data_IF_725309572464
#
_entry.id   IF_725309572464
#
_cell.length_a   1.000
_cell.length_b   1.000
_cell.length_c   1.000
_cell.angle_alpha   90.00
_cell.angle_beta   90.00
_cell.angle_gamma   90.00
#
_symmetry.space_group_name_H-M   'P 1'
#
loop_
_entity.id
_entity.type
_entity.pdbx_description
1 polymer ?
#
# COMPACT_ATOMS: atom_id res chain seq x y z
N UNK A 1 43.18 -11.75 -41.39
CA UNK A 1 41.72 -11.38 -41.12
C UNK A 1 41.45 -9.92 -40.64
N UNK A 2 40.15 -9.55 -41.24
CA UNK A 2 39.87 -7.57 -41.94
C UNK A 2 39.62 -7.77 -40.29
N UNK A 3 39.43 -6.89 -39.37
CA UNK A 3 38.49 -6.42 -38.43
C UNK A 3 37.44 -5.02 -38.79
N UNK A 4 36.70 -5.69 -39.09
CA UNK A 4 35.74 -4.80 -39.25
C UNK A 4 35.19 -3.79 -38.05
N UNK A 5 35.98 -2.32 -38.13
CA UNK A 5 35.59 -1.21 -36.98
C UNK A 5 34.10 -1.09 -37.47
N UNK A 6 33.19 -0.56 -36.03
CA UNK A 6 32.16 0.29 -36.02
C UNK A 6 31.99 1.74 -36.27
N UNK A 7 31.25 2.08 -37.49
CA UNK A 7 31.09 3.66 -37.32
C UNK A 7 30.49 4.28 -36.58
N UNK A 8 31.08 5.45 -36.48
CA UNK A 8 30.43 6.56 -35.49
C UNK A 8 29.21 6.92 -35.45
N UNK A 9 28.18 6.89 -36.55
CA UNK A 9 26.76 7.28 -37.38
C UNK A 9 26.42 5.81 -36.57
N UNK A 10 26.51 4.39 -37.16
CA UNK A 10 25.97 3.25 -36.82
C UNK A 10 25.98 3.63 -35.02
N UNK A 11 27.08 3.74 -34.17
CA UNK A 11 26.70 4.06 -32.95
C UNK A 11 25.63 4.96 -32.53
N UNK A 12 25.73 6.22 -33.01
CA UNK A 12 24.94 7.89 -33.24
C UNK A 12 23.23 7.18 -33.05
N UNK A 13 23.28 6.15 -34.08
CA UNK A 13 21.63 6.03 -34.88
C UNK A 13 21.07 5.16 -33.88
N UNK A 14 22.04 4.03 -33.05
CA UNK A 14 21.55 3.24 -32.31
C UNK A 14 21.07 3.89 -30.88
N UNK A 15 22.15 4.41 -29.80
CA UNK A 15 21.53 5.34 -28.80
C UNK A 15 20.71 6.25 -28.98
N UNK A 16 20.22 7.08 -30.41
CA UNK A 16 18.96 7.71 -30.53
C UNK A 16 18.11 6.88 -30.38
N UNK A 17 17.87 5.74 -30.99
CA UNK A 17 16.13 5.22 -31.06
C UNK A 17 16.27 4.62 -29.75
N UNK A 18 17.65 4.01 -28.82
CA UNK A 18 17.42 3.45 -27.39
C UNK A 18 16.86 4.74 -26.38
N UNK A 19 17.20 6.02 -26.69
CA UNK A 19 17.14 7.15 -25.99
C UNK A 19 15.59 7.30 -26.23
N UNK A 20 14.76 7.32 -27.53
CA UNK A 20 13.43 7.58 -27.84
C UNK A 20 12.70 6.42 -27.11
N UNK A 21 12.63 5.09 -27.01
CA UNK A 21 12.68 3.82 -26.27
C UNK A 21 12.17 4.01 -25.27
N UNK A 22 13.25 4.82 -24.45
CA UNK A 22 13.40 4.45 -22.62
C UNK A 22 12.78 5.66 -22.06
N UNK A 23 12.71 6.90 -22.69
CA UNK A 23 11.55 8.17 -22.61
C UNK A 23 10.30 7.50 -22.17
N UNK A 24 9.63 7.18 -23.22
CA UNK A 24 8.37 6.20 -23.42
C UNK A 24 8.63 5.29 -22.11
N UNK A 25 9.37 4.02 -21.91
CA UNK A 25 9.37 3.27 -21.25
C UNK A 25 9.31 3.21 -19.60
N UNK A 26 10.19 3.94 -19.58
CA UNK A 26 10.82 4.74 -18.06
C UNK A 26 9.81 4.52 -17.07
N UNK A 27 8.51 5.92 -17.61
CA UNK A 27 7.66 6.35 -16.31
C UNK A 27 6.51 5.05 -16.38
N UNK A 28 6.23 4.39 -17.58
CA UNK A 28 5.25 3.21 -17.28
C UNK A 28 6.43 1.78 -16.56
N UNK A 29 7.23 1.64 -16.44
CA UNK A 29 8.16 1.02 -15.81
C UNK A 29 7.95 1.44 -13.99
N UNK A 30 7.93 2.39 -13.52
CA UNK A 30 8.25 3.18 -12.44
C UNK A 30 6.15 2.92 -11.82
N UNK A 31 5.51 3.38 -12.52
CA UNK A 31 3.69 2.87 -12.18
C UNK A 31 3.69 2.04 -12.06
N UNK A 32 4.12 0.45 -12.77
CA UNK A 32 4.20 -0.63 -12.58
C UNK A 32 4.72 -1.28 -11.20
N UNK A 33 6.11 -0.90 -11.03
CA UNK A 33 6.38 -1.38 -10.04
C UNK A 33 6.24 -0.53 -8.58
N UNK A 34 5.43 0.39 -8.65
CA UNK A 34 4.27 0.92 -7.31
C UNK A 34 3.26 0.45 -7.59
N UNK A 35 2.62 -0.32 -8.69
CA UNK A 35 1.43 -0.68 -8.09
C UNK A 35 1.72 -1.68 -7.85
N UNK A 36 3.05 -2.74 -8.17
CA UNK A 36 3.03 -3.73 -7.27
C UNK A 36 3.47 -3.66 -5.88
N UNK A 37 4.59 -2.69 -5.39
CA UNK A 37 4.10 -2.73 -3.92
C UNK A 37 2.87 -2.13 -3.35
N UNK A 38 1.82 -1.39 -3.89
CA UNK A 38 0.40 -1.73 -3.82
C UNK A 38 0.09 -2.64 -3.40
N UNK A 39 -0.02 -4.05 -4.16
CA UNK A 39 -0.33 -5.28 -4.16
C UNK A 39 0.14 -5.88 -3.10
N UNK A 40 1.48 -5.65 -2.65
CA UNK A 40 2.31 -5.92 -2.04
C UNK A 40 1.58 -5.58 0.07
N UNK A 41 1.01 -4.24 -0.31
CA UNK A 41 0.83 -4.10 0.57
C UNK A 41 -0.76 -4.29 1.01
N UNK A 42 -1.42 -4.34 0.35
CA UNK A 42 -2.90 -4.88 0.06
C UNK A 42 -3.15 -5.92 0.80
N UNK A 43 -2.14 -7.56 -0.02
CA UNK A 43 -2.26 -8.86 0.66
C UNK A 43 -1.75 -8.48 2.40
N UNK A 44 -0.72 -7.55 2.37
CA UNK A 44 -0.77 -7.75 3.98
C UNK A 44 -1.36 -7.34 4.93
N UNK A 45 -2.15 -6.37 4.59
CA UNK A 45 -3.64 -5.51 5.11
C UNK A 45 -4.76 -6.49 5.47
N UNK A 46 -4.60 -7.64 4.06
CA UNK A 46 -5.39 -8.59 4.33
C UNK A 46 -5.31 -10.07 5.28
N UNK A 47 -4.16 -10.58 5.20
CA UNK A 47 -3.64 -11.35 6.17
C UNK A 47 -3.90 -10.74 7.73
N UNK A 48 -3.32 -9.33 7.70
CA UNK A 48 -3.90 -9.17 8.86
C UNK A 48 -5.07 -8.88 9.80
N UNK A 49 -6.13 -8.56 8.81
CA UNK A 49 -7.40 -8.26 8.80
C UNK A 49 -8.27 -9.59 9.03
N UNK A 50 -7.33 -10.75 8.85
CA UNK A 50 -8.14 -11.84 8.82
C UNK A 50 -7.48 -12.64 9.77
N UNK A 51 -5.91 -12.37 10.45
CA UNK A 51 -5.37 -12.77 12.20
C UNK A 51 -6.30 -11.78 13.14
N UNK A 52 -6.58 -10.69 12.83
CA UNK A 52 -7.35 -9.88 13.64
C UNK A 52 -8.47 -10.37 14.08
N UNK A 53 -9.53 -10.79 12.94
CA UNK A 53 -10.85 -11.66 12.81
C UNK A 53 -10.36 -12.83 13.67
N UNK A 54 -9.49 -13.25 13.56
CA UNK A 54 -9.30 -14.40 14.27
C UNK A 54 -9.05 -14.72 15.85
N UNK A 55 -8.47 -13.39 16.17
CA UNK A 55 -7.73 -13.39 17.54
C UNK A 55 -9.12 -12.57 18.00
N UNK A 56 -10.00 -11.76 17.47
CA UNK A 56 -11.04 -10.86 18.26
C UNK A 56 -12.26 -12.69 18.60
N UNK A 57 -12.45 -13.08 17.75
CA UNK A 57 -13.04 -14.92 17.97
C UNK A 57 -13.10 -15.32 19.17
N UNK A 58 -11.42 -14.94 19.84
CA UNK A 58 -11.02 -15.78 20.68
C UNK A 58 -10.92 -15.13 22.37
N UNK A 59 -10.84 -13.80 21.73
CA UNK A 59 -10.38 -13.12 23.34
C UNK A 59 -11.68 -11.55 23.73
N UNK A 60 -12.67 -11.99 22.20
CA UNK A 60 -13.43 -10.77 22.10
C UNK A 60 -12.95 -9.24 22.34
N UNK A 61 -11.63 -9.21 21.35
CA UNK A 61 -10.79 -8.09 21.22
C UNK A 61 -9.87 -8.02 20.27
N UNK A 62 -9.33 -7.16 19.84
CA UNK A 62 -7.86 -7.46 18.81
C UNK A 62 -6.89 -6.93 19.12
N UNK A 63 -5.86 -7.49 18.23
CA UNK A 63 -3.86 -7.39 18.98
C UNK A 63 -3.80 -6.24 19.27
N UNK A 64 -2.75 -5.60 19.94
CA UNK A 64 -2.50 -4.12 20.29
C UNK A 64 -1.03 -3.97 19.27
N UNK A 65 -0.37 -4.98 18.80
CA UNK A 65 0.59 -5.60 18.82
C UNK A 65 0.60 -6.77 17.59
N UNK A 66 1.91 -7.03 16.85
CA UNK A 66 1.73 -7.67 16.18
C UNK A 66 2.43 -8.98 16.40
N UNK A 67 2.62 -8.98 17.55
CA UNK A 67 2.99 -10.45 18.56
C UNK A 67 2.05 -11.15 18.52
N UNK A 68 0.69 -10.15 19.15
CA UNK A 68 -0.76 -10.77 19.44
C UNK A 68 -1.37 -11.64 18.33
N UNK A 69 -0.89 -11.77 16.91
CA UNK A 69 -1.26 -12.22 15.77
C UNK A 69 -0.37 -13.56 15.39
N UNK A 70 -1.08 -14.28 14.69
CA UNK A 70 -1.18 -15.60 14.56
C UNK A 70 -0.26 -15.38 13.00
N UNK A 71 0.43 -14.57 12.47
CA UNK A 71 1.49 -13.73 11.39
C UNK A 71 2.93 -14.06 11.58
N UNK A 72 3.37 -15.00 10.80
CA UNK A 72 5.24 -14.44 11.06
C UNK A 72 5.66 -13.95 9.98
N UNK A 73 6.72 -12.89 10.53
CA UNK A 73 6.75 -11.67 10.12
C UNK A 73 8.73 -12.51 10.00
N UNK A 74 9.21 -11.46 9.04
CA UNK A 74 10.99 -11.52 9.08
C UNK A 74 11.62 -10.71 10.00
N UNK A 75 12.34 -11.67 10.69
CA UNK A 75 13.45 -10.46 12.03
C UNK A 75 14.14 -9.44 11.05
N UNK A 76 13.61 -8.04 11.94
CA UNK A 76 14.27 -6.92 11.52
C UNK A 76 13.18 -6.01 10.62
N UNK A 77 11.66 -6.72 10.26
CA UNK A 77 10.72 -6.23 9.21
C UNK A 77 9.90 -5.75 10.42
N UNK A 78 9.92 -5.86 11.91
CA UNK A 78 9.36 -5.45 12.95
C UNK A 78 9.92 -4.52 14.06
N UNK A 79 9.27 -3.36 14.42
CA UNK A 79 9.68 -2.70 15.64
C UNK A 79 9.45 -3.24 16.97
N UNK A 80 10.85 -2.41 17.58
CA UNK A 80 10.88 -3.39 18.72
C UNK A 80 9.92 -3.28 19.72
N UNK A 81 8.93 -2.08 19.55
CA UNK A 81 7.67 -2.35 20.35
C UNK A 81 6.21 -3.34 19.86
N UNK A 82 6.22 -3.29 18.62
CA UNK A 82 5.52 -4.80 18.03
C UNK A 82 4.72 -4.42 17.07
N UNK A 83 4.47 -2.86 16.98
CA UNK A 83 3.29 -1.89 16.84
C UNK A 83 3.23 -1.85 15.55
N UNK A 84 4.44 -1.42 14.56
CA UNK A 84 4.72 -1.18 13.12
C UNK A 84 5.52 -2.48 12.65
N UNK A 85 5.39 -2.86 11.31
CA UNK A 85 5.99 -3.57 10.19
C UNK A 85 6.49 -2.70 8.95
N UNK A 86 7.80 -3.06 8.69
CA UNK A 86 7.76 -2.76 7.33
C UNK A 86 8.20 -3.74 6.35
N UNK A 87 7.74 -3.28 4.96
CA UNK A 87 7.97 -4.60 3.98
C UNK A 87 9.35 -5.00 3.19
N UNK A 88 10.53 -3.83 3.64
CA UNK A 88 11.56 -3.90 3.71
C UNK A 88 12.10 -3.45 5.10
N UNK A 89 13.29 -3.10 4.97
CA UNK A 89 14.14 -2.66 6.54
C UNK A 89 13.41 -1.36 6.39
N UNK A 90 13.32 -0.95 8.01
CA UNK A 90 12.85 0.00 8.60
C UNK A 90 13.65 1.28 7.90
N UNK A 91 15.06 1.17 7.43
CA UNK A 91 15.18 2.25 6.16
C UNK A 91 15.39 2.31 4.92
N UNK A 92 14.56 1.40 3.92
CA UNK A 92 14.39 1.07 2.81
C UNK A 92 13.14 1.79 2.36
N UNK A 93 12.76 1.92 0.76
CA UNK A 93 11.64 1.97 -0.01
C UNK A 93 11.13 1.21 0.17
N UNK A 94 9.42 0.80 0.90
CA UNK A 94 8.62 -0.05 1.07
C UNK A 94 7.37 0.67 1.35
N UNK A 95 6.69 -0.27 2.08
CA UNK A 95 5.52 -0.06 3.31
C UNK A 95 5.57 -0.41 4.51
N UNK A 96 5.03 0.74 5.19
CA UNK A 96 5.01 0.85 6.92
C UNK A 96 3.55 0.90 6.81
N UNK A 97 3.82 -0.26 8.43
CA UNK A 97 1.87 -0.87 8.57
C UNK A 97 2.32 -0.80 9.74
N UNK A 98 1.05 0.02 10.66
CA UNK A 98 0.53 0.23 11.23
C UNK A 98 -0.93 0.00 11.91
N UNK A 99 -1.10 -1.07 13.20
CA UNK A 99 -2.02 -1.42 13.58
C UNK A 99 -2.62 -0.23 14.32
N UNK A 100 -4.04 -0.16 14.12
CA UNK A 100 -5.18 0.40 15.32
C UNK A 100 -6.11 0.06 15.81
N UNK A 101 -6.29 -0.66 16.56
CA UNK A 101 -6.68 -2.09 17.84
C UNK A 101 -8.19 -1.62 17.80
N UNK A 102 -7.98 0.13 18.01
CA UNK A 102 -9.56 0.58 19.39
C UNK A 102 -9.73 1.93 18.50
N UNK A 103 -10.54 1.64 17.35
CA UNK A 103 -10.56 2.96 17.07
C UNK A 103 -12.43 2.51 17.41
N UNK A 104 -13.10 3.07 18.32
CA UNK A 104 -14.45 3.15 18.98
C UNK A 104 -15.95 2.65 17.87
N UNK A 105 -15.26 3.20 16.53
CA UNK A 105 -16.62 4.03 15.38
C UNK A 105 -16.17 2.24 14.63
N UNK A 106 -15.46 1.91 14.21
CA UNK A 106 -15.24 0.81 12.94
C UNK A 106 -14.62 -0.20 13.41
N UNK A 107 -14.86 -0.65 15.00
CA UNK A 107 -13.65 -2.21 15.27
C UNK A 107 -12.03 -2.31 14.70
N UNK A 108 -11.52 -1.27 14.76
CA UNK A 108 -10.46 -1.47 14.65
C UNK A 108 -9.63 -1.40 12.70
N UNK A 109 -8.41 -1.00 12.57
CA UNK A 109 -8.16 -1.28 11.02
C UNK A 109 -6.63 -1.49 11.65
N UNK A 110 -6.13 -1.90 10.20
CA UNK A 110 -4.67 -1.41 9.57
C UNK A 110 -4.15 -0.50 8.48
N UNK A 111 -3.71 0.49 8.84
CA UNK A 111 -2.82 1.30 7.38
C UNK A 111 -1.45 0.50 7.06
N UNK A 112 -1.46 0.78 5.73
CA UNK A 112 -0.04 0.74 5.19
C UNK A 112 0.11 1.99 4.45
N UNK A 113 1.34 2.65 4.86
CA UNK A 113 1.89 4.09 4.14
C UNK A 113 2.72 3.80 3.59
N UNK A 114 3.22 4.14 2.11
CA UNK A 114 4.16 4.23 1.34
C UNK A 114 5.01 5.52 1.84
N UNK A 115 6.89 4.49 2.27
CA UNK A 115 7.65 5.20 2.86
C UNK A 115 8.74 5.36 2.38
N UNK A 116 10.06 6.03 2.15
CA UNK A 116 10.95 6.51 2.13
C UNK A 116 11.85 7.20 3.36
N UNK A 117 12.38 5.77 3.83
CA UNK A 117 13.25 5.96 4.98
C UNK A 117 12.91 6.16 6.33
N UNK A 118 11.59 5.28 6.66
CA UNK A 118 10.39 5.49 7.43
C UNK A 118 9.92 6.97 7.23
N UNK A 119 9.99 7.53 6.49
CA UNK A 119 9.29 9.14 6.20
C UNK A 119 8.29 9.38 4.95
N UNK A 120 6.97 8.97 5.26
CA UNK A 120 6.14 9.01 4.30
C UNK A 120 5.46 10.39 3.55
N UNK A 121 6.20 11.78 4.16
CA UNK A 121 6.47 12.60 3.66
C UNK A 121 7.67 12.97 2.94
N UNK A 122 8.58 12.06 2.51
CA UNK A 122 10.07 12.11 2.15
C UNK A 122 9.43 13.21 0.96
N UNK A 123 10.87 13.89 0.86
CA UNK A 123 11.08 15.00 -0.02
C UNK A 123 11.72 13.83 -1.36
N UNK A 124 11.00 13.62 -2.75
CA UNK A 124 11.39 12.96 -3.55
C UNK A 124 10.67 11.52 -3.69
N UNK A 125 9.81 11.38 -2.81
CA UNK A 125 8.79 10.27 -3.02
C UNK A 125 7.39 10.71 -4.07
N UNK A 126 7.89 10.18 -5.56
CA UNK A 126 7.17 10.53 -6.85
C UNK A 126 5.50 10.09 -6.37
N UNK A 127 4.82 8.49 -6.05
CA UNK A 127 4.08 8.19 -5.44
C UNK A 127 3.99 8.02 -4.11
N UNK A 128 2.83 9.32 -3.31
CA UNK A 128 2.37 9.16 -1.85
C UNK A 128 0.81 8.76 -2.01
N UNK A 129 0.69 7.37 -1.03
CA UNK A 129 0.07 7.09 -0.72
C UNK A 129 -0.54 6.32 0.52
N UNK A 130 -1.33 6.00 1.23
CA UNK A 130 -1.84 5.40 2.72
C UNK A 130 -3.04 4.17 1.58
N UNK A 131 -3.01 3.04 2.06
CA UNK A 131 -4.12 1.94 2.18
C UNK A 131 -4.16 1.81 3.44
N UNK A 132 -5.74 1.71 3.97
CA UNK A 132 -6.42 1.60 4.85
C UNK A 132 -7.53 0.52 5.02
N UNK A 133 -6.96 -0.58 6.00
CA UNK A 133 -8.38 -1.85 5.94
C UNK A 133 -8.96 -2.15 7.18
N UNK A 134 -10.28 -2.28 7.26
CA UNK A 134 -10.73 -2.12 8.73
C UNK A 134 -11.24 -3.71 8.76
N UNK A 135 -10.82 -4.13 9.92
CA UNK A 135 -10.62 -5.61 10.27
C UNK A 135 -12.62 -6.32 10.37
N UNK A 136 -13.23 -5.52 10.64
CA UNK A 136 -14.84 -5.91 10.58
C UNK A 136 -15.13 -5.83 8.97
N UNK A 137 -14.43 -5.70 8.23
CA UNK A 137 -15.01 -5.64 6.58
C UNK A 137 -14.01 -5.94 5.07
N UNK A 138 -14.07 -6.21 4.49
CA UNK A 138 -12.91 -6.50 3.27
C UNK A 138 -12.80 -5.50 2.01
N UNK A 139 -13.60 -4.38 2.52
CA UNK A 139 -13.12 -3.09 2.15
C UNK A 139 -11.55 -2.14 2.33
N UNK A 140 -10.93 -2.29 1.24
CA UNK A 140 -9.68 -1.29 1.75
C UNK A 140 -9.69 -0.09 0.88
N UNK A 141 -9.73 1.05 1.68
CA UNK A 141 -9.44 2.66 1.39
C UNK A 141 -8.40 2.80 0.71
N UNK A 142 -7.83 3.34 -0.62
CA UNK A 142 -6.52 4.17 -0.38
C UNK A 142 -6.96 5.45 -0.46
N UNK A 143 -5.76 5.83 -0.06
CA UNK A 143 -5.38 7.35 0.20
C UNK A 143 -4.48 7.91 -0.78
N UNK A 144 -4.51 8.65 -1.29
CA UNK A 144 -3.71 9.79 -2.05
C UNK A 144 -3.11 10.75 -1.55
N UNK A 145 -2.03 11.20 -1.33
CA UNK A 145 -1.40 11.92 -0.27
C UNK A 145 -0.89 12.95 -1.00
N UNK A 146 -0.21 12.99 -2.68
CA UNK A 146 -0.23 13.68 -3.79
C UNK A 146 -0.95 13.15 -5.24
N UNK A 147 -0.49 14.04 -6.18
CA UNK A 147 -1.61 13.79 -7.51
C UNK A 147 -0.96 12.88 -7.99
N UNK A 148 0.14 12.29 -8.23
CA UNK A 148 0.56 11.12 -8.59
C UNK A 148 0.03 9.84 -7.39
N UNK A 149 0.01 9.62 -6.70
CA UNK A 149 -0.75 9.04 -5.37
C UNK A 149 -2.36 8.75 -5.69
N UNK A 150 -2.82 9.67 -6.07
CA UNK A 150 -4.51 9.68 -6.38
C UNK A 150 -4.33 9.41 -7.66
N UNK A 151 -3.55 9.76 -8.86
CA UNK A 151 -3.73 8.32 -10.16
C UNK A 151 -3.57 7.46 -9.61
N UNK A 152 -2.53 6.65 -8.55
CA UNK A 152 -2.48 5.55 -8.41
C UNK A 152 -3.88 4.85 -7.95
N UNK A 153 -4.41 5.46 -6.78
CA UNK A 153 -5.20 5.13 -5.51
C UNK A 153 -6.92 5.04 -7.02
N UNK A 154 -6.96 6.34 -7.89
CA UNK A 154 -7.73 6.07 -9.10
C UNK A 154 -7.65 4.61 -10.04
N UNK A 155 -6.49 4.28 -10.26
CA UNK A 155 -6.36 3.12 -11.14
C UNK A 155 -6.76 2.05 -10.31
N UNK A 156 -6.11 1.95 -8.89
CA UNK A 156 -6.66 0.97 -7.97
C UNK A 156 -7.89 0.67 -7.78
N UNK A 157 -8.84 1.63 -7.26
CA UNK A 157 -10.39 1.71 -7.35
C UNK A 157 -11.29 1.48 -8.52
N UNK A 158 -10.25 1.77 -10.07
CA UNK A 158 -11.15 1.45 -11.17
C UNK A 158 -11.86 2.86 -11.59
N UNK A 159 -11.40 3.62 -10.86
CA UNK A 159 -12.45 5.14 -11.49
C UNK A 159 -11.77 6.10 -12.25
N UNK A 160 -12.48 6.53 -13.39
CA UNK A 160 -12.08 7.22 -14.17
C UNK A 160 -11.02 8.83 -14.30
N UNK A 161 -11.22 9.15 -12.75
CA UNK A 161 -10.94 10.33 -12.35
C UNK A 161 -10.24 10.22 -10.97
N UNK A 162 -9.07 10.98 -10.66
CA UNK A 162 -8.33 10.89 -9.57
C UNK A 162 -8.90 11.73 -8.43
N UNK A 163 -9.10 10.93 -7.46
CA UNK A 163 -9.67 11.34 -5.98
C UNK A 163 -8.82 11.15 -5.06
N UNK A 164 -8.62 11.94 -4.04
CA UNK A 164 -8.03 12.12 -3.16
C UNK A 164 -8.30 10.32 -2.15
N UNK A 165 -8.99 10.07 -2.08
CA UNK A 165 -9.74 8.78 -1.27
C UNK A 165 -10.67 7.92 -2.09
N UNK A 166 -10.61 6.48 -2.42
CA UNK A 166 -11.18 5.96 -3.13
C UNK A 166 -11.04 4.36 -2.34
N UNK A 167 -12.57 3.28 -2.50
CA UNK A 167 -12.28 1.80 -2.24
C UNK A 167 -12.07 0.71 -3.34
N UNK A 168 -12.03 -0.06 -2.88
CA UNK A 168 -11.38 -1.50 -3.68
C UNK A 168 -13.06 -1.58 -4.56
N UNK A 169 -13.63 -1.25 -4.12
CA UNK A 169 -15.64 -1.42 -4.53
C UNK A 169 -15.70 -0.47 -5.63
N UNK A 170 -14.98 0.64 -6.12
CA UNK A 170 -14.99 1.69 -6.99
C UNK A 170 -16.02 2.76 -6.00
N UNK A 171 -16.34 2.89 -5.16
CA UNK A 171 -17.25 3.99 -4.12
C UNK A 171 -15.66 5.22 -4.14
N UNK A 172 -16.13 6.54 -4.26
CA UNK A 172 -15.38 7.43 -3.93
C UNK A 172 -14.85 7.51 -2.48
N UNK A 173 -16.09 6.85 -1.54
CA UNK A 173 -15.86 7.41 0.01
C UNK A 173 -16.33 5.60 0.29
N UNK A 174 -15.07 4.58 1.36
CA UNK A 174 -15.71 3.64 2.15
C UNK A 174 -16.19 4.77 3.33
N UNK A 175 -17.47 3.70 3.28
CA UNK A 175 -18.28 3.73 4.76
C UNK A 175 -17.58 3.14 5.61
N UNK A 176 -16.60 3.36 6.64
CA UNK A 176 -16.56 2.69 8.03
C UNK A 176 -17.53 1.97 7.96
N UNK A 177 -17.46 0.44 8.30
CA UNK A 177 -18.44 -0.80 8.84
C UNK A 177 -18.95 -0.11 10.21
N UNK A 178 -20.58 0.58 9.44
CA UNK A 178 -20.91 1.08 11.16
C UNK A 178 -21.07 0.28 11.98
N UNK A 179 -20.18 0.13 13.13
CA UNK A 179 -20.07 -0.21 14.01
C UNK A 179 -22.18 -0.58 14.66
N UNK A 180 -22.40 -1.84 14.79
CA UNK A 180 -23.65 -2.02 14.80
C UNK A 180 -24.54 -1.73 16.01
N UNK A 181 -24.87 -0.08 16.14
CA UNK A 181 -25.79 -0.12 17.46
C UNK A 181 -27.03 -1.28 16.87
N UNK A 182 -27.03 -2.45 17.05
CA UNK A 182 -27.97 -3.00 17.63
C UNK A 182 -29.08 -2.23 18.28
N UNK A 183 -29.57 -1.20 17.81
CA UNK A 183 -30.84 -0.77 18.73
C UNK A 183 -31.67 -2.17 19.02
N UNK A 184 -31.51 -2.62 20.49
CA UNK A 184 -32.75 -3.24 21.00
C UNK A 184 -33.87 -3.15 20.61
N UNK A 185 -34.63 -4.09 19.78
CA UNK A 185 -36.10 -3.46 19.31
C UNK A 185 -36.82 -4.05 20.75
N UNK A 186 -36.92 -3.66 21.73
CA UNK A 186 -37.97 -4.04 23.02
C UNK A 186 -39.12 -4.07 22.10
N UNK A 187 -39.72 -5.26 21.52
CA UNK A 187 -40.84 -5.07 21.64
C UNK A 187 -41.41 -6.66 22.66
#
# INVERSE_FOLDING_TARGET
MHKKGFTLIELLVVVLIIGILAAMAVPQYFKAVERARMTEGMQLLADIASSQRRKYLQINGYAKNFNGLDIAFKKGEMSDDGTTIYTKTQTGNGMKVTLSPDNSYVGGFATATRVDNDDPAADGLFYRYHLTRYYASDLTQCYGDNANGQQLCADFCGIDTPAATCCNDGTSQCAPPISGNETSAKG
#
